data_IF_843243542235
#
_entry.id   IF_843243542235
#
_cell.length_a   1.000
_cell.length_b   1.000
_cell.length_c   1.000
_cell.angle_alpha   90.00
_cell.angle_beta   90.00
_cell.angle_gamma   90.00
#
_symmetry.space_group_name_H-M   'P 1'
#
loop_
_entity.id
_entity.type
_entity.pdbx_description
1 polymer ?
#
# COMPACT_ATOMS: atom_id res chain seq x y z
N UNK A 1 8.02 3.49 4.50
CA UNK A 1 9.04 2.14 4.96
C UNK A 1 9.42 2.24 6.38
N UNK A 2 9.62 2.86 6.85
CA UNK A 2 10.28 2.55 8.52
C UNK A 2 9.03 2.28 9.21
N UNK A 3 7.89 2.61 9.22
CA UNK A 3 6.76 2.51 9.98
C UNK A 3 6.39 1.02 9.87
N UNK A 4 6.85 0.16 8.48
CA UNK A 4 6.00 -0.49 7.72
C UNK A 4 6.85 -1.82 8.51
N UNK A 5 8.29 -1.65 8.20
CA UNK A 5 9.47 -2.00 9.06
C UNK A 5 9.06 -2.65 10.40
N UNK A 6 9.07 -1.14 10.96
CA UNK A 6 8.89 -1.18 12.52
C UNK A 6 7.34 -2.17 13.34
N UNK A 7 6.63 -1.99 12.39
CA UNK A 7 5.16 -2.80 12.34
C UNK A 7 5.48 -4.32 12.31
N UNK A 8 6.63 -5.04 11.26
CA UNK A 8 6.50 -6.26 10.53
C UNK A 8 7.79 -6.88 12.12
N UNK A 9 8.49 -5.55 12.46
CA UNK A 9 9.12 -6.17 13.73
C UNK A 9 8.40 -6.54 14.91
N UNK A 10 7.26 -5.98 15.31
CA UNK A 10 6.73 -6.19 16.18
C UNK A 10 5.80 -7.11 16.31
N UNK A 11 5.29 -7.24 15.21
CA UNK A 11 4.49 -8.94 14.91
C UNK A 11 5.17 -10.00 15.04
N UNK A 12 6.74 -9.83 14.38
CA UNK A 12 8.27 -11.09 14.90
C UNK A 12 8.52 -11.39 16.51
N UNK A 13 7.88 -9.71 17.43
CA UNK A 13 8.74 -10.20 18.41
C UNK A 13 7.18 -10.68 18.98
N UNK A 14 5.85 -9.94 19.39
CA UNK A 14 4.67 -10.98 19.61
C UNK A 14 4.58 -12.33 19.07
N UNK A 15 4.90 -12.86 18.02
CA UNK A 15 4.58 -13.83 17.76
C UNK A 15 6.22 -14.96 17.88
N UNK A 16 7.19 -14.41 18.53
CA UNK A 16 8.10 -15.06 19.40
C UNK A 16 7.59 -15.21 20.42
N UNK A 17 7.29 -14.21 20.91
CA UNK A 17 6.85 -14.09 22.83
C UNK A 17 5.44 -15.59 22.40
N UNK A 18 4.69 -15.41 22.08
CA UNK A 18 3.68 -16.41 21.59
C UNK A 18 4.01 -17.69 21.57
N UNK A 19 4.63 -17.94 20.49
CA UNK A 19 5.58 -19.81 20.22
C UNK A 19 6.57 -20.02 21.76
N UNK A 20 7.32 -18.93 21.95
CA UNK A 20 8.19 -19.73 23.63
C UNK A 20 7.10 -19.73 24.62
N UNK A 21 5.98 -18.70 25.10
CA UNK A 21 4.84 -19.27 26.05
C UNK A 21 4.43 -20.79 25.31
N UNK A 22 3.89 -20.98 24.40
CA UNK A 22 2.88 -22.10 23.94
C UNK A 22 4.27 -23.27 24.22
N UNK A 23 5.51 -23.00 24.06
CA UNK A 23 6.86 -24.14 24.11
C UNK A 23 6.64 -24.47 25.47
N UNK A 24 6.11 -23.85 26.41
CA UNK A 24 6.43 -23.93 27.90
C UNK A 24 4.90 -25.09 28.15
N UNK A 25 4.45 -24.68 27.38
CA UNK A 25 2.96 -25.37 27.71
C UNK A 25 2.72 -26.84 27.43
N UNK A 26 3.51 -26.86 25.95
CA UNK A 26 3.05 -28.11 25.31
C UNK A 26 4.48 -28.91 26.21
N UNK A 27 5.37 -28.43 25.71
CA UNK A 27 6.91 -29.30 26.29
C UNK A 27 7.36 -29.62 27.72
N UNK A 28 6.64 -28.65 28.39
CA UNK A 28 7.44 -28.24 30.02
C UNK A 28 8.78 -27.56 29.98
N UNK A 29 8.99 -27.94 31.14
CA UNK A 29 10.75 -27.14 31.41
C UNK A 29 11.79 -28.27 31.13
N UNK A 30 12.11 -28.80 29.67
CA UNK A 30 12.83 -29.49 29.59
C UNK A 30 14.15 -28.69 28.26
N UNK A 31 15.12 -29.53 28.24
CA UNK A 31 16.54 -29.31 27.61
C UNK A 31 15.88 -28.70 25.83
N UNK A 32 14.99 -29.48 25.68
CA UNK A 32 14.46 -29.26 24.29
C UNK A 32 13.89 -27.82 23.51
N UNK A 33 12.78 -28.06 24.91
CA UNK A 33 12.13 -26.20 25.10
C UNK A 33 12.86 -25.11 24.73
N UNK A 34 14.25 -24.81 26.19
CA UNK A 34 14.71 -23.76 26.03
C UNK A 34 15.92 -23.90 25.05
N UNK A 35 16.69 -24.81 23.94
CA UNK A 35 17.23 -24.55 23.01
C UNK A 35 15.95 -24.46 21.74
N UNK A 36 14.91 -24.63 21.86
CA UNK A 36 13.95 -24.28 20.75
C UNK A 36 13.32 -22.44 21.07
N UNK A 37 13.97 -22.19 22.22
CA UNK A 37 13.23 -20.55 22.78
C UNK A 37 14.33 -20.11 22.37
N UNK A 38 15.73 -20.60 22.59
CA UNK A 38 16.89 -19.87 22.54
C UNK A 38 17.03 -19.72 20.72
N UNK A 39 16.61 -19.92 19.82
CA UNK A 39 16.83 -20.19 18.63
C UNK A 39 15.93 -19.05 18.23
N UNK A 40 14.85 -19.57 18.47
CA UNK A 40 13.55 -18.14 18.39
C UNK A 40 14.28 -16.60 18.93
N UNK A 41 14.48 -16.79 19.87
CA UNK A 41 15.40 -15.49 20.49
C UNK A 41 16.32 -14.58 19.30
N UNK A 42 16.81 -15.53 19.21
CA UNK A 42 18.55 -15.34 18.61
C UNK A 42 18.10 -15.40 17.26
N UNK A 43 17.18 -15.99 16.28
CA UNK A 43 16.78 -15.10 14.99
C UNK A 43 16.23 -13.53 15.66
N UNK A 44 15.20 -13.23 16.37
CA UNK A 44 14.67 -12.32 16.55
C UNK A 44 15.72 -10.78 16.78
N UNK A 45 16.83 -11.54 17.61
CA UNK A 45 18.30 -10.44 18.00
C UNK A 45 18.29 -10.02 16.56
N UNK A 46 18.46 -11.59 14.98
CA UNK A 46 19.50 -10.96 13.94
C UNK A 46 18.00 -10.35 13.26
N UNK A 47 16.85 -10.30 13.38
CA UNK A 47 15.70 -9.51 12.77
C UNK A 47 16.07 -8.06 13.01
N UNK A 48 16.69 -8.12 14.40
CA UNK A 48 16.46 -6.14 15.41
C UNK A 48 18.29 -5.82 14.52
N UNK A 49 18.96 -6.75 14.31
CA UNK A 49 20.16 -6.34 13.79
C UNK A 49 20.05 -5.47 12.38
N UNK A 50 19.29 -6.61 11.85
CA UNK A 50 18.72 -6.23 10.39
C UNK A 50 17.79 -4.87 10.29
N UNK A 51 16.71 -4.57 10.77
CA UNK A 51 15.91 -3.34 11.75
C UNK A 51 16.99 -2.31 11.61
N UNK A 52 18.11 -2.27 13.04
CA UNK A 52 18.50 -1.08 12.96
C UNK A 52 20.04 -0.67 12.63
N UNK A 53 20.76 -1.53 11.51
CA UNK A 53 21.89 -1.34 11.46
C UNK A 53 21.95 -1.57 9.46
N UNK A 54 21.17 -2.11 8.78
CA UNK A 54 20.48 -2.44 7.56
C UNK A 54 19.91 -0.85 6.85
N UNK A 55 20.59 -0.38 6.01
CA UNK A 55 20.28 1.00 5.33
C UNK A 55 19.07 0.74 4.18
N UNK A 56 19.46 -0.38 3.33
CA UNK A 56 18.74 -1.04 2.29
C UNK A 56 16.97 -1.55 2.54
N UNK A 57 16.21 -0.86 2.54
CA UNK A 57 14.68 -1.47 2.80
C UNK A 57 14.60 -2.50 2.53
N UNK A 58 14.96 -2.86 0.81
CA UNK A 58 14.34 -4.52 0.54
C UNK A 58 15.11 -5.95 1.81
N UNK A 59 16.59 -5.18 1.91
CA UNK A 59 17.57 -6.65 2.89
C UNK A 59 16.79 -6.52 4.47
N UNK A 60 16.28 -5.61 4.90
CA UNK A 60 16.05 -4.88 5.70
C UNK A 60 14.53 -5.60 6.24
N UNK A 61 13.88 -5.52 5.21
CA UNK A 61 12.08 -6.56 4.73
C UNK A 61 12.44 -7.95 5.10
N UNK A 62 13.48 -8.28 4.57
CA UNK A 62 13.46 -9.71 4.51
C UNK A 62 14.73 -10.16 5.42
N UNK A 63 15.46 -9.51 5.81
CA UNK A 63 16.00 -9.99 7.48
C UNK A 63 15.15 -10.25 8.24
N UNK A 64 14.21 -9.22 8.15
CA UNK A 64 13.03 -9.19 9.65
C UNK A 64 12.23 -10.26 9.36
N UNK A 65 12.11 -11.01 8.46
CA UNK A 65 10.82 -11.71 7.60
C UNK A 65 11.63 -13.32 8.08
N UNK A 66 12.64 -13.40 6.51
CA UNK A 66 13.41 -14.80 6.09
C UNK A 66 13.91 -15.21 7.53
N UNK A 67 14.62 -14.71 8.61
CA UNK A 67 15.53 -15.41 10.13
C UNK A 67 14.76 -15.64 10.60
N UNK A 68 13.28 -14.98 11.01
CA UNK A 68 12.54 -16.11 12.19
C UNK A 68 11.58 -17.09 10.94
N UNK A 69 11.30 -17.11 10.02
CA UNK A 69 10.93 -17.99 9.14
C UNK A 69 11.75 -19.23 8.92
N UNK A 70 13.26 -18.99 8.74
CA UNK A 70 14.02 -19.91 8.86
C UNK A 70 14.23 -20.36 10.36
N UNK A 71 14.08 -19.73 10.93
CA UNK A 71 14.22 -20.39 12.89
C UNK A 71 12.84 -21.02 13.05
N UNK A 72 12.04 -21.01 12.82
CA UNK A 72 10.60 -21.86 12.93
C UNK A 72 10.72 -22.92 12.22
N UNK A 73 11.75 -23.54 11.29
CA UNK A 73 11.87 -24.29 11.03
C UNK A 73 13.22 -25.45 11.90
N UNK A 74 14.26 -24.77 11.77
CA UNK A 74 15.15 -25.37 13.23
C UNK A 74 14.01 -25.56 14.63
N UNK A 75 13.82 -24.83 14.96
CA UNK A 75 12.67 -24.96 15.98
C UNK A 75 11.90 -25.93 16.08
N UNK A 76 11.21 -26.57 15.16
CA UNK A 76 10.06 -27.74 14.76
C UNK A 76 11.19 -28.52 14.56
N UNK A 77 12.13 -28.42 14.13
CA UNK A 77 13.34 -29.78 13.89
C UNK A 77 13.51 -29.80 15.28
N UNK A 78 14.19 -29.01 16.38
CA UNK A 78 14.49 -29.53 17.52
C UNK A 78 14.16 -29.42 18.87
N UNK A 79 12.31 -29.62 18.70
CA UNK A 79 10.82 -30.06 19.55
C UNK A 79 11.18 -30.91 18.94
N UNK A 80 11.47 -32.12 17.70
CA UNK A 80 10.80 -33.13 16.99
C UNK A 80 9.14 -32.92 16.30
N UNK A 81 9.03 -31.91 15.99
CA UNK A 81 7.59 -31.61 15.27
C UNK A 81 6.72 -30.67 16.00
N UNK A 82 6.56 -29.73 15.23
CA UNK A 82 5.47 -28.41 15.65
C UNK A 82 4.66 -27.61 14.26
N UNK A 83 3.89 -28.19 14.41
CA UNK A 83 2.88 -28.41 13.09
C UNK A 83 2.16 -26.35 12.91
N UNK A 84 1.98 -25.84 14.15
CA UNK A 84 1.88 -24.19 14.84
C UNK A 84 3.21 -23.74 13.63
N UNK A 85 4.55 -24.24 14.22
CA UNK A 85 5.81 -23.38 13.72
C UNK A 85 6.13 -23.42 12.26
N UNK A 86 5.17 -24.06 11.27
CA UNK A 86 5.15 -24.14 9.41
C UNK A 86 4.08 -23.05 9.42
N UNK A 87 3.31 -23.20 10.25
CA UNK A 87 2.25 -21.57 9.68
C UNK A 87 2.36 -20.28 9.79
N UNK A 88 3.18 -20.19 10.75
CA UNK A 88 3.82 -18.83 11.29
C UNK A 88 4.61 -18.63 9.98
N UNK A 89 4.51 -19.26 8.88
CA UNK A 89 5.79 -18.59 7.48
C UNK A 89 4.31 -17.95 6.71
N UNK A 90 3.05 -18.34 6.89
CA UNK A 90 1.77 -17.30 6.19
C UNK A 90 1.82 -15.96 6.47
N UNK A 91 2.39 -15.53 7.92
CA UNK A 91 1.62 -14.58 8.27
C UNK A 91 3.24 -13.94 7.87
N UNK A 92 4.27 -14.38 7.79
CA UNK A 92 5.53 -13.50 7.33
C UNK A 92 5.66 -13.33 5.63
N UNK A 93 4.41 -14.52 5.13
CA UNK A 93 4.40 -14.06 3.53
C UNK A 93 3.45 -13.04 3.39
N UNK A 94 2.33 -12.74 4.28
CA UNK A 94 1.35 -11.94 4.16
C UNK A 94 1.88 -10.27 4.39
N UNK A 95 3.17 -10.40 5.63
CA UNK A 95 3.67 -9.43 6.15
C UNK A 95 4.90 -8.88 4.59
N UNK A 96 5.13 -9.79 4.07
CA UNK A 96 6.14 -9.18 2.73
C UNK A 96 5.00 -8.73 1.63
N UNK A 97 3.60 -9.18 1.33
CA UNK A 97 2.53 -8.48 0.59
C UNK A 97 2.51 -7.07 0.84
N UNK A 98 2.37 -6.67 1.55
CA UNK A 98 2.49 -5.25 2.48
C UNK A 98 3.28 -4.47 2.23
N UNK A 99 4.23 -4.78 1.29
CA UNK A 99 5.62 -4.04 0.79
C UNK A 99 4.75 -3.60 -0.67
N UNK A 100 3.99 -4.12 -0.91
CA UNK A 100 3.11 -3.66 -2.43
C UNK A 100 4.53 -3.93 -3.39
N UNK A 101 5.19 -4.79 -3.46
CA UNK A 101 5.89 -5.13 -4.66
C UNK A 101 6.62 -6.77 -4.72
N UNK A 102 6.38 -6.99 -5.30
CA UNK A 102 6.34 -8.53 -5.80
C UNK A 102 7.51 -8.95 -5.73
N UNK A 103 8.74 -8.23 -5.74
CA UNK A 103 10.43 -8.57 -5.52
C UNK A 103 10.00 -9.59 -4.34
N UNK A 104 9.45 -9.06 -3.10
CA UNK A 104 9.41 -9.49 -2.16
C UNK A 104 8.95 -10.73 -1.96
N UNK A 105 7.76 -10.89 -2.38
CA UNK A 105 6.94 -11.84 -2.34
C UNK A 105 7.74 -13.08 -2.99
N UNK A 106 8.97 -12.93 -3.85
CA UNK A 106 9.10 -14.10 -4.64
C UNK A 106 10.65 -14.37 -3.77
N UNK A 107 11.24 -13.05 -2.99
CA UNK A 107 12.86 -13.47 -3.04
C UNK A 107 12.60 -14.10 -0.90
N UNK A 108 11.15 -13.70 -0.89
CA UNK A 108 11.00 -14.96 0.45
C UNK A 108 10.15 -15.69 0.12
N UNK A 109 9.01 -16.26 -0.83
CA UNK A 109 8.73 -17.75 -0.80
C UNK A 109 9.05 -19.27 -1.45
N UNK A 110 10.05 -18.16 -2.60
CA UNK A 110 10.99 -19.47 -3.05
C UNK A 110 12.08 -19.66 -1.99
N UNK A 111 12.91 -19.28 -1.37
CA UNK A 111 13.44 -19.76 -0.33
C UNK A 111 12.78 -20.78 0.82
N UNK A 112 12.04 -20.22 0.96
CA UNK A 112 11.07 -20.91 2.57
C UNK A 112 10.09 -22.21 2.21
N UNK A 113 9.58 -22.54 0.39
CA UNK A 113 9.02 -23.44 -0.11
C UNK A 113 9.82 -24.11 -0.58
N UNK A 114 11.29 -24.16 -1.24
CA UNK A 114 12.64 -24.88 -1.38
C UNK A 114 13.07 -25.92 0.32
N UNK A 115 13.02 -24.79 1.47
CA UNK A 115 13.22 -25.69 2.82
C UNK A 115 12.18 -26.45 3.20
N UNK A 116 10.58 -26.06 2.91
CA UNK A 116 9.56 -26.43 3.12
C UNK A 116 9.27 -28.08 2.70
N UNK A 117 10.04 -27.89 1.01
CA UNK A 117 9.99 -29.04 0.46
C UNK A 117 10.79 -30.21 0.80
N UNK A 118 12.37 -29.53 1.13
CA UNK A 118 13.35 -30.67 1.72
C UNK A 118 12.50 -31.08 2.84
N UNK A 119 12.37 -30.14 3.73
CA UNK A 119 11.90 -30.96 5.35
C UNK A 119 10.74 -31.83 4.93
N UNK A 120 9.69 -31.38 4.02
CA UNK A 120 8.83 -32.45 3.68
C UNK A 120 9.19 -34.21 3.20
N UNK A 121 10.10 -34.03 2.50
CA UNK A 121 10.70 -34.81 1.84
C UNK A 121 11.52 -35.81 2.51
N UNK A 122 12.65 -35.26 3.89
CA UNK A 122 13.69 -35.90 4.51
C UNK A 122 12.64 -35.74 6.25
N UNK A 123 12.52 -34.87 6.69
CA UNK A 123 12.16 -34.35 8.30
C UNK A 123 10.44 -34.05 7.81
N UNK A 124 9.36 -35.03 7.74
CA UNK A 124 7.66 -34.19 7.29
C UNK A 124 7.37 -33.89 8.30
N UNK A 125 7.82 -34.27 10.14
CA UNK A 125 7.54 -33.96 10.94
C UNK A 125 7.93 -32.36 11.66
N UNK A 126 8.85 -32.34 10.75
CA UNK A 126 9.30 -30.30 11.20
C UNK A 126 7.59 -29.38 10.65
N UNK A 127 7.03 -30.21 9.59
CA UNK A 127 6.47 -29.38 9.07
C UNK A 127 4.75 -29.98 9.64
N UNK A 128 4.39 -31.02 9.83
CA UNK A 128 3.21 -31.55 10.12
C UNK A 128 3.04 -32.28 11.69
N UNK A 129 4.04 -31.88 12.11
CA UNK A 129 4.01 -32.19 13.94
C UNK A 129 4.72 -33.39 14.33
N UNK A 130 4.85 -33.67 15.63
CA UNK A 130 5.38 -34.90 16.11
C UNK A 130 4.41 -36.54 15.40
N UNK A 131 3.50 -36.33 15.33
CA UNK A 131 2.42 -37.41 14.31
C UNK A 131 1.90 -37.02 13.02
N UNK A 132 3.23 -36.69 12.35
CA UNK A 132 2.85 -35.85 10.63
C UNK A 132 2.37 -37.56 10.18
N UNK A 133 1.35 -37.00 9.09
CA UNK A 133 1.45 -37.53 7.75
C UNK A 133 2.25 -37.08 6.78
N UNK A 134 2.52 -37.81 5.79
CA UNK A 134 2.98 -37.11 4.52
C UNK A 134 2.13 -36.80 3.75
N UNK A 135 1.32 -36.71 3.33
CA UNK A 135 0.40 -36.29 2.68
C UNK A 135 -0.28 -34.71 3.06
N UNK A 136 -0.18 -35.02 4.57
CA UNK A 136 -0.13 -33.38 5.24
C UNK A 136 0.43 -32.48 5.14
N UNK A 137 1.95 -32.83 5.30
CA UNK A 137 2.97 -32.57 5.28
C UNK A 137 3.27 -31.63 3.95
N UNK A 138 3.05 -32.22 2.69
CA UNK A 138 2.94 -32.00 1.34
C UNK A 138 1.89 -30.93 0.73
N UNK A 139 0.31 -31.55 1.57
CA UNK A 139 -0.62 -30.40 1.38
C UNK A 139 -0.37 -29.27 2.33
N UNK A 140 0.08 -29.13 3.17
CA UNK A 140 0.60 -27.70 3.79
C UNK A 140 1.50 -27.07 2.85
N UNK A 141 2.47 -27.39 2.28
CA UNK A 141 3.36 -26.68 1.31
C UNK A 141 2.85 -26.50 -0.04
N UNK A 142 2.33 -27.84 -0.27
CA UNK A 142 1.45 -26.89 -1.56
C UNK A 142 0.39 -25.28 -1.42
N UNK A 143 -0.19 -25.62 0.09
CA UNK A 143 -1.11 -25.06 0.06
C UNK A 143 -0.63 -23.67 0.51
N UNK A 144 1.01 -23.40 0.76
CA UNK A 144 1.46 -22.20 1.09
C UNK A 144 2.28 -21.38 0.01
N UNK A 145 2.84 -22.44 -1.22
CA UNK A 145 3.00 -21.95 -2.81
C UNK A 145 1.55 -21.51 -3.48
N UNK A 146 0.48 -22.03 -3.28
CA UNK A 146 -0.99 -21.29 -3.78
C UNK A 146 -0.92 -20.17 -2.97
N UNK A 147 -0.89 -19.84 -1.85
CA UNK A 147 -0.94 -18.70 -0.93
C UNK A 147 -0.41 -17.78 -1.77
N UNK A 148 1.10 -17.36 -1.84
CA UNK A 148 2.28 -16.95 -2.08
C UNK A 148 1.79 -16.57 -3.74
N UNK A 149 1.38 -17.55 -4.31
CA UNK A 149 0.86 -17.40 -6.08
C UNK A 149 -0.06 -16.17 -6.46
N UNK A 150 -0.96 -16.45 -5.12
CA UNK A 150 -2.64 -15.40 -5.33
C UNK A 150 -2.07 -14.08 -4.16
N UNK A 151 -0.94 -14.06 -3.40
CA UNK A 151 -0.35 -13.07 -2.32
C UNK A 151 0.40 -12.07 -3.86
N UNK A 152 1.04 -13.01 -4.66
CA UNK A 152 2.39 -12.07 -6.09
C UNK A 152 1.05 -11.72 -6.84
N UNK A 153 0.37 -12.15 -7.15
CA UNK A 153 -1.07 -11.44 -7.92
C UNK A 153 -1.77 -10.60 -7.51
N UNK A 154 -2.47 -10.53 -6.37
CA UNK A 154 -2.94 -9.33 -5.99
C UNK A 154 -1.78 -7.95 -5.44
N UNK A 155 -0.17 -8.66 -5.27
CA UNK A 155 0.31 -7.36 -5.52
C UNK A 155 0.40 -7.00 -6.17
N UNK A 156 0.40 -7.34 -7.85
CA UNK A 156 1.06 -7.28 -8.96
C UNK A 156 -0.18 -5.84 -9.57
N UNK A 157 -1.58 -6.51 -9.00
CA UNK A 157 -2.32 -5.90 -9.18
C UNK A 157 -2.63 -4.57 -8.75
N UNK A 158 -2.35 -4.87 -6.96
CA UNK A 158 -2.61 -3.72 -6.42
C UNK A 158 -1.81 -2.31 -6.99
N UNK A 159 -0.62 -3.02 -7.25
CA UNK A 159 0.02 -1.92 -7.48
C UNK A 159 -0.14 -1.05 -8.86
N UNK A 160 -0.57 -2.06 -9.67
CA UNK A 160 -1.56 -1.49 -11.38
C UNK A 160 -2.78 -0.49 -10.86
N UNK A 161 -3.47 -1.08 -9.56
CA UNK A 161 -4.89 -0.18 -9.01
C UNK A 161 -3.68 1.14 -8.81
N UNK A 162 -3.01 1.53 -7.90
CA UNK A 162 -2.55 2.81 -7.12
C UNK A 162 -2.03 3.66 -8.43
N UNK A 163 -1.71 2.63 -9.52
CA UNK A 163 -0.71 3.42 -10.60
C UNK A 163 -2.07 4.58 -11.01
N UNK A 164 -2.67 3.61 -11.65
CA UNK A 164 -3.88 4.02 -12.29
C UNK A 164 -4.68 5.26 -11.33
N UNK A 165 -4.88 5.12 -10.23
CA UNK A 165 -5.55 6.19 -8.87
C UNK A 165 -4.45 7.11 -9.07
N UNK A 166 -2.94 7.50 -8.95
CA UNK A 166 -2.37 8.23 -9.15
C UNK A 166 -2.19 9.21 -10.38
N UNK A 167 -2.00 8.71 -11.45
CA UNK A 167 -2.64 9.29 -12.94
C UNK A 167 -4.03 9.70 -12.98
N UNK A 168 -5.22 9.22 -12.59
CA UNK A 168 -6.30 9.41 -12.39
C UNK A 168 -6.09 11.05 -11.47
N UNK A 169 -5.58 11.06 -10.33
CA UNK A 169 -5.57 12.24 -9.47
C UNK A 169 -4.82 13.36 -10.21
N UNK A 170 -3.80 13.22 -10.74
CA UNK A 170 -3.23 14.00 -11.73
C UNK A 170 -3.81 14.65 -12.41
N UNK A 171 -4.85 13.95 -13.69
CA UNK A 171 -6.02 14.20 -14.50
C UNK A 171 -6.50 15.36 -13.67
N UNK A 172 -7.79 14.63 -12.81
CA UNK A 172 -8.43 15.60 -11.91
C UNK A 172 -8.00 16.99 -11.81
N UNK A 173 -6.60 16.85 -10.95
CA UNK A 173 -5.99 18.32 -10.48
C UNK A 173 -5.54 18.93 -11.88
N UNK A 174 -5.12 18.70 -12.70
CA UNK A 174 -5.43 19.07 -14.22
C UNK A 174 -6.43 19.77 -14.53
N UNK A 175 -7.10 19.27 -14.66
CA UNK A 175 -8.92 19.62 -15.34
C UNK A 175 -9.68 20.73 -13.53
N UNK A 176 -9.21 20.49 -12.97
CA UNK A 176 -9.33 21.66 -11.64
C UNK A 176 -8.71 22.94 -12.02
N UNK A 177 -7.75 22.50 -12.15
CA UNK A 177 -6.96 24.03 -12.64
C UNK A 177 -7.08 24.64 -13.99
N UNK A 178 -7.70 23.54 -14.81
CA UNK A 178 -8.00 24.38 -16.17
C UNK A 178 -9.57 25.12 -16.21
N UNK A 179 -10.35 24.18 -15.34
CA UNK A 179 -11.84 25.08 -14.96
C UNK A 179 -11.52 26.07 -13.94
N UNK A 180 -10.72 26.16 -12.90
CA UNK A 180 -10.37 27.74 -12.26
C UNK A 180 -10.06 29.13 -13.26
N UNK A 181 -9.30 28.31 -14.37
CA UNK A 181 -8.79 29.30 -15.57
C UNK A 181 -9.99 29.93 -16.60
N UNK A 182 -11.25 29.11 -16.60
CA UNK A 182 -11.85 28.80 -17.64
C UNK A 182 -13.01 29.85 -16.63
N UNK A 183 -12.66 29.82 -15.39
CA UNK A 183 -13.76 30.85 -14.47
C UNK A 183 -13.33 32.37 -14.73
N UNK A 184 -11.88 32.46 -14.31
CA UNK A 184 -10.99 33.56 -14.11
C UNK A 184 -11.92 34.18 -15.93
N UNK A 185 -11.41 33.74 -16.37
CA UNK A 185 -11.63 34.35 -18.33
C UNK A 185 -12.86 34.56 -18.72
N UNK A 186 -14.23 33.51 -17.91
CA UNK A 186 -15.28 34.13 -18.21
C UNK A 186 -15.74 35.34 -17.28
N UNK A 187 -15.20 35.25 -15.76
CA UNK A 187 -15.60 36.72 -15.03
C UNK A 187 -14.96 37.92 -15.17
N UNK A 188 -13.67 38.03 -16.27
CA UNK A 188 -13.18 39.10 -16.98
C UNK A 188 -14.17 39.54 -18.39
N UNK A 189 -14.90 38.26 -19.06
CA UNK A 189 -15.91 38.66 -20.12
C UNK A 189 -16.76 39.19 -19.35
N UNK A 190 -17.23 38.75 -18.72
CA UNK A 190 -18.73 38.90 -18.17
C UNK A 190 -18.30 41.03 -17.74
N UNK A 191 -17.64 40.98 -17.21
CA UNK A 191 -17.00 42.42 -16.65
C UNK A 191 -16.77 43.82 -18.02
N UNK A 192 -16.45 43.15 -19.10
CA UNK A 192 -16.08 43.74 -20.56
C UNK A 192 -17.35 43.59 -20.73
N UNK A 193 -18.58 42.87 -20.94
CA UNK A 193 -19.55 43.22 -21.24
C UNK A 193 -20.51 43.67 -20.68
N UNK A 194 -20.07 44.20 -19.38
CA UNK A 194 -20.99 44.89 -18.41
C UNK A 194 -20.32 46.46 -19.02
N UNK A 195 -19.29 46.37 -18.94
CA UNK A 195 -18.67 47.90 -19.41
C UNK A 195 -18.93 48.10 -21.05
N UNK A 196 -18.88 47.59 -21.52
CA UNK A 196 -20.14 47.39 -23.03
C UNK A 196 -21.27 47.97 -23.13
N UNK A 197 -21.86 47.16 -22.13
CA UNK A 197 -23.42 47.58 -22.17
C UNK A 197 -23.81 49.27 -21.24
N UNK A 198 -22.86 49.67 -20.13
CA UNK A 198 -23.18 50.87 -19.76
C UNK A 198 -22.42 51.77 -20.75
N UNK A 199 -21.65 51.78 -21.96
CA UNK A 199 -21.11 52.60 -22.98
C UNK A 199 -22.45 53.02 -23.63
N UNK A 200 -23.09 51.51 -24.39
CA UNK A 200 -24.24 51.58 -25.00
C UNK A 200 -25.15 52.29 -24.55
N UNK A 201 -25.53 51.92 -23.04
CA UNK A 201 -26.73 52.96 -22.77
C UNK A 201 -26.62 54.28 -22.60
N UNK A 202 -25.08 54.84 -22.37
CA UNK A 202 -24.89 56.15 -22.24
C UNK A 202 -24.74 56.99 -24.07
N UNK A 203 -24.42 55.73 -24.90
CA UNK A 203 -24.81 56.66 -26.34
C UNK A 203 -25.87 56.81 -26.50
N UNK A 204 -27.01 55.93 -25.86
CA UNK A 204 -28.10 55.72 -26.39
C UNK A 204 -28.70 57.10 -25.65
N UNK A 205 -28.50 57.42 -24.76
CA UNK A 205 -29.54 59.10 -23.78
C UNK A 205 -28.65 60.04 -24.54
N UNK A 206 -27.61 59.50 -25.54
CA UNK A 206 -26.81 61.00 -26.23
C UNK A 206 -27.68 61.16 -27.61
N UNK A 207 -27.77 60.33 -28.25
CA UNK A 207 -28.58 59.90 -29.15
C UNK A 207 -30.16 60.49 -29.17
N UNK A 208 -31.12 60.14 -27.80
CA UNK A 208 -32.11 60.45 -27.77
C UNK A 208 -31.89 62.39 -27.10
N UNK A 209 -30.99 62.67 -26.62
CA UNK A 209 -31.00 64.00 -26.42
C UNK A 209 -30.83 65.01 -27.80
N UNK A 210 -29.85 64.38 -28.59
CA UNK A 210 -30.11 64.88 -29.87
C UNK A 210 -31.18 64.86 -30.89
N UNK A 211 -31.73 63.73 -30.92
CA UNK A 211 -33.04 63.94 -31.30
C UNK A 211 -34.33 64.50 -30.70
N UNK A 212 -33.63 64.74 -29.34
CA UNK A 212 -34.68 65.98 -28.68
C UNK A 212 -34.49 67.57 -29.11
N UNK A 213 -33.06 67.46 -29.05
CA UNK A 213 -33.05 69.32 -30.05
C UNK A 213 -32.90 68.99 -31.66
N UNK A 214 -32.74 68.05 -31.94
CA UNK A 214 -33.54 68.36 -33.69
C UNK A 214 -34.96 68.86 -33.77
N UNK A 215 -35.50 67.80 -33.03
CA UNK A 215 -37.36 68.03 -32.76
C UNK A 215 -37.57 69.64 -32.66
N UNK A 216 -37.09 69.97 -31.64
CA UNK A 216 -36.71 71.56 -31.25
C UNK A 216 -36.61 72.76 -32.26
N UNK A 217 -35.13 72.34 -33.14
CA UNK A 217 -34.44 73.32 -34.08
C UNK A 217 -35.74 73.16 -35.55
N UNK A 218 -36.81 71.83 -35.61
CA UNK A 218 -37.88 72.01 -36.63
C UNK A 218 -39.24 72.35 -36.38
N UNK A 219 -38.90 72.37 -35.03
CA UNK A 219 -40.53 73.24 -34.23
C UNK A 219 -40.28 74.81 -34.69
N UNK A 220 -39.16 75.23 -34.22
CA UNK A 220 -38.29 76.17 -34.54
C UNK A 220 -38.46 76.98 -35.84
N UNK A 221 -37.72 75.75 -36.71
CA UNK A 221 -37.87 76.71 -38.55
C UNK A 221 -39.34 76.60 -38.95
N UNK A 222 -40.12 75.65 -38.50
CA UNK A 222 -41.46 75.61 -39.29
C UNK A 222 -42.49 76.81 -38.58
N UNK A 223 -42.05 77.19 -37.43
CA UNK A 223 -42.66 78.43 -36.90
C UNK A 223 -41.74 79.84 -37.21
N UNK A 224 -40.86 80.00 -37.82
CA UNK A 224 -40.34 80.91 -38.70
C UNK A 224 -40.87 81.18 -39.72
N UNK A 225 -41.30 80.40 -40.52
CA UNK A 225 -41.66 79.93 -41.85
C UNK A 225 -43.29 80.34 -42.39
N UNK A 226 -43.89 80.58 -41.34
CA UNK A 226 -45.16 81.06 -41.60
C UNK A 226 -44.97 82.33 -41.24
#
# INVERSE_FOLDING_TARGET
MDKLHSHNYLIVLVGTIALSVMTFFSEGINIRAFIGIGIMLASLIAAGIGKFLIQNHFIKALLINLTPSIATFVYAFVLGGNSVAFLANFVFLSMMALYFDKKYIIYYSVPVANIALICTIFFPFVIDGANYDRVDAFTKVFLFDLVAIILYKAVDRGRELLSQSEETLSTINSNSHAANDIAINLNSAIENCKNGLDNLSEQATKVNEAASQMNTVIDDTTNATI
#
